data_IF_457288630181
#
_entry.id   IF_457288630181
#
_cell.length_a   1.000
_cell.length_b   1.000
_cell.length_c   1.000
_cell.angle_alpha   90.00
_cell.angle_beta   90.00
_cell.angle_gamma   90.00
#
_symmetry.space_group_name_H-M   'P 1'
#
loop_
_entity.id
_entity.type
_entity.pdbx_description
1 polymer ?
#
# COMPACT_ATOMS: atom_id res chain seq x y z
N UNK A 1 23.13 10.00 1.20
CA UNK A 1 21.83 10.82 1.61
C UNK A 1 20.53 10.78 0.76
N UNK A 2 19.52 11.02 1.95
CA UNK A 2 17.91 11.13 0.97
C UNK A 2 18.29 12.13 0.19
N UNK A 3 17.07 12.10 -0.98
CA UNK A 3 17.27 12.88 -1.91
C UNK A 3 16.22 14.45 -1.63
N UNK A 4 16.70 15.52 -1.78
CA UNK A 4 15.36 16.31 -1.36
C UNK A 4 14.34 16.54 -1.87
N UNK A 5 13.06 17.15 -1.55
CA UNK A 5 11.80 17.15 -1.98
C UNK A 5 11.89 18.22 -2.53
N UNK A 6 11.56 18.22 -4.10
CA UNK A 6 11.63 19.63 -4.75
C UNK A 6 10.52 20.49 -4.89
N UNK A 7 9.61 19.75 -4.62
CA UNK A 7 8.19 20.20 -4.76
C UNK A 7 7.13 20.31 -3.67
N UNK A 8 6.24 21.10 -3.42
CA UNK A 8 5.55 20.90 -2.20
C UNK A 8 4.37 19.68 -2.40
N UNK A 9 3.93 19.17 -1.54
CA UNK A 9 3.06 17.82 -1.63
C UNK A 9 1.94 18.02 -0.71
N UNK A 10 0.56 17.87 -1.10
CA UNK A 10 -0.56 17.65 0.16
C UNK A 10 -0.90 16.24 0.30
N UNK A 11 -0.68 15.99 1.54
CA UNK A 11 -1.41 15.05 2.75
C UNK A 11 -2.36 15.55 3.50
N UNK A 12 -2.82 14.29 4.09
CA UNK A 12 -4.14 14.70 4.96
C UNK A 12 -4.11 15.69 6.12
N UNK A 13 -2.56 15.59 6.16
CA UNK A 13 -2.16 16.21 7.96
C UNK A 13 -1.36 17.32 7.51
N UNK A 14 -1.16 17.74 6.13
CA UNK A 14 -1.46 19.40 5.60
C UNK A 14 0.42 19.31 4.64
N UNK A 15 1.08 20.10 4.30
CA UNK A 15 2.10 20.18 3.17
C UNK A 15 3.40 19.36 3.58
N UNK A 16 3.59 18.71 2.98
CA UNK A 16 5.13 18.08 2.77
C UNK A 16 6.24 19.44 2.40
N UNK A 17 6.85 19.47 2.62
CA UNK A 17 8.01 20.64 1.92
C UNK A 17 9.76 19.50 2.38
N UNK A 18 10.51 20.75 1.86
CA UNK A 18 11.91 20.03 1.84
C UNK A 18 12.28 20.08 3.43
N UNK A 19 11.42 21.00 4.07
CA UNK A 19 11.64 20.80 5.59
C UNK A 19 11.31 20.29 6.33
N UNK A 20 10.43 19.21 6.23
CA UNK A 20 9.68 18.15 6.32
C UNK A 20 9.54 17.15 6.29
N UNK A 21 10.45 16.74 4.89
CA UNK A 21 9.96 15.49 4.42
C UNK A 21 11.71 15.26 3.20
N UNK A 22 12.13 14.13 3.41
CA UNK A 22 12.86 13.62 2.50
C UNK A 22 12.18 13.11 1.16
N UNK A 23 12.92 12.32 0.13
CA UNK A 23 12.63 10.69 -0.43
C UNK A 23 13.08 9.80 0.03
N UNK A 24 12.59 8.34 0.32
CA UNK A 24 12.63 7.38 0.55
C UNK A 24 14.44 7.11 0.47
N UNK A 25 14.90 6.40 0.75
CA UNK A 25 16.15 5.87 0.65
C UNK A 25 16.27 4.22 -0.10
N UNK A 26 16.37 4.12 -1.18
CA UNK A 26 16.58 2.85 -1.63
C UNK A 26 17.96 2.05 -1.13
N UNK A 27 16.91 0.85 -1.08
CA UNK A 27 18.08 -0.20 -0.78
C UNK A 27 18.20 -1.45 -2.06
N UNK A 28 20.01 -1.81 -2.16
CA UNK A 28 19.82 -2.67 -3.57
C UNK A 28 19.48 -3.92 -2.80
N UNK A 29 18.09 -5.02 -3.29
CA UNK A 29 18.07 -6.14 -2.90
C UNK A 29 19.30 -6.80 -2.76
N UNK A 30 20.33 -6.70 -3.78
CA UNK A 30 21.39 -7.20 -3.66
C UNK A 30 22.26 -7.73 -2.49
N UNK A 31 22.18 -6.29 -1.58
CA UNK A 31 23.17 -6.46 -0.32
C UNK A 31 23.02 -7.40 0.22
N UNK A 32 24.06 -7.96 1.52
CA UNK A 32 24.00 -8.95 2.58
C UNK A 32 22.34 -8.56 3.08
N UNK A 33 21.83 -9.59 4.17
CA UNK A 33 20.64 -9.65 4.54
C UNK A 33 21.01 -9.13 5.93
N UNK A 34 21.98 -8.73 6.54
CA UNK A 34 22.52 -8.18 7.70
C UNK A 34 22.40 -6.85 7.27
N UNK A 35 22.78 -6.12 6.43
CA UNK A 35 22.96 -4.99 5.92
C UNK A 35 21.37 -4.15 5.55
N UNK A 36 20.55 -5.47 4.95
CA UNK A 36 19.09 -4.70 4.52
C UNK A 36 18.01 -4.65 5.73
N UNK A 37 18.34 -5.71 7.13
CA UNK A 37 18.05 -6.02 7.80
C UNK A 37 18.03 -4.57 9.14
N UNK A 38 19.51 -4.71 9.12
CA UNK A 38 19.74 -2.74 9.82
C UNK A 38 19.31 -2.25 8.70
N UNK A 39 19.01 -1.63 7.70
CA UNK A 39 18.46 -0.58 7.04
C UNK A 39 16.63 -0.62 7.42
N UNK A 40 16.21 -1.65 7.67
CA UNK A 40 14.92 -1.40 7.56
C UNK A 40 14.53 -1.24 9.54
N UNK A 41 15.34 -2.08 10.33
CA UNK A 41 15.62 -1.51 12.12
C UNK A 41 15.80 -0.03 12.07
N UNK A 42 16.94 0.57 11.26
CA UNK A 42 16.91 1.99 11.24
C UNK A 42 15.84 2.87 10.87
N UNK A 43 15.02 2.46 9.18
CA UNK A 43 14.64 3.84 8.14
C UNK A 43 13.07 3.09 9.03
N UNK A 44 13.07 1.74 9.44
CA UNK A 44 11.63 1.34 9.13
C UNK A 44 10.48 0.79 8.01
N UNK A 45 11.82 0.54 6.94
CA UNK A 45 11.11 0.48 5.62
C UNK A 45 12.24 0.07 4.64
N UNK A 46 11.67 -0.77 3.52
CA UNK A 46 12.88 -0.67 2.76
C UNK A 46 12.49 -0.45 1.41
N UNK A 47 13.24 0.09 0.73
CA UNK A 47 12.67 0.89 -0.67
C UNK A 47 13.52 0.29 -1.68
N UNK A 48 12.72 -1.20 -2.20
CA UNK A 48 13.54 -2.11 -3.03
C UNK A 48 13.09 -1.92 -4.93
N UNK A 49 13.93 -0.77 -5.30
CA UNK A 49 13.69 -0.80 -7.06
C UNK A 49 14.01 -2.00 -7.65
N UNK A 50 12.77 -2.27 -8.86
CA UNK A 50 12.85 -3.39 -9.32
C UNK A 50 13.34 -4.80 -8.98
N UNK A 51 12.87 -4.98 -7.90
CA UNK A 51 12.62 -6.31 -7.47
C UNK A 51 11.68 -7.24 -8.32
N UNK A 52 10.48 -6.91 -8.53
CA UNK A 52 9.59 -7.50 -9.52
C UNK A 52 9.96 -7.50 -11.24
N UNK A 53 9.90 -7.78 -12.24
CA UNK A 53 10.40 -7.65 -13.34
C UNK A 53 8.93 -6.53 -13.85
N UNK A 54 9.66 -5.55 -14.56
CA UNK A 54 8.68 -4.41 -14.64
C UNK A 54 7.32 -5.22 -16.20
N UNK A 55 8.28 -5.72 -16.86
CA UNK A 55 6.66 -6.49 -17.93
C UNK A 55 5.27 -7.13 -17.32
N UNK A 56 6.07 -8.19 -15.92
CA UNK A 56 5.05 -8.52 -15.05
C UNK A 56 3.91 -7.68 -14.40
N UNK A 57 4.84 -6.64 -13.89
CA UNK A 57 3.87 -5.65 -12.84
C UNK A 57 3.17 -4.69 -14.35
N UNK A 58 3.85 -4.34 -15.74
CA UNK A 58 2.95 -4.01 -16.72
C UNK A 58 1.55 -5.00 -17.23
N UNK A 59 1.62 -5.82 -17.08
CA UNK A 59 0.89 -7.10 -17.61
C UNK A 59 -0.30 -7.39 -16.28
N UNK A 60 -0.14 -6.99 -15.36
CA UNK A 60 -0.97 -7.27 -13.73
C UNK A 60 -1.41 -5.63 -14.54
N UNK A 61 -1.08 -4.90 -14.22
CA UNK A 61 -1.79 -3.35 -15.09
C UNK A 61 -2.65 -3.14 -16.28
N UNK A 62 -2.47 -3.86 -17.69
CA UNK A 62 -3.35 -3.89 -18.35
C UNK A 62 -4.13 -4.89 -18.27
N UNK A 63 -3.94 -6.26 -17.14
CA UNK A 63 -5.00 -6.83 -17.37
C UNK A 63 -5.97 -6.19 -15.93
N UNK A 64 -5.41 -5.72 -15.18
CA UNK A 64 -6.28 -4.95 -14.12
C UNK A 64 -7.06 -3.35 -14.87
N UNK A 65 -6.85 -2.90 -15.34
CA UNK A 65 -7.45 -1.78 -16.01
C UNK A 65 -8.46 -1.96 -17.54
N UNK A 66 -7.94 -3.14 -17.92
CA UNK A 66 -8.73 -4.28 -19.34
C UNK A 66 -10.69 -3.98 -18.25
N UNK A 67 -9.71 -4.80 -17.59
CA UNK A 67 -11.27 -5.38 -16.31
C UNK A 67 -11.81 -4.23 -15.92
N UNK A 68 -11.44 -3.66 -15.52
CA UNK A 68 -12.40 -2.41 -14.96
C UNK A 68 -13.00 -1.23 -16.22
N UNK A 69 -11.90 -1.44 -17.14
CA UNK A 69 -13.12 -0.38 -18.74
C UNK A 69 -14.27 -0.42 -19.14
N UNK A 70 -14.68 -1.16 -18.83
CA UNK A 70 -16.58 -0.93 -18.46
C UNK A 70 -17.40 -0.07 -17.66
N UNK A 71 -16.68 0.26 -16.59
CA UNK A 71 -17.18 1.17 -15.87
C UNK A 71 -16.81 2.64 -16.36
N UNK A 72 -15.85 2.78 -17.46
CA UNK A 72 -15.50 3.56 -17.95
C UNK A 72 -14.66 4.86 -17.17
N UNK A 73 -13.60 4.09 -16.04
CA UNK A 73 -13.03 4.69 -15.43
C UNK A 73 -12.09 5.66 -16.08
N UNK A 74 -11.56 4.62 -17.41
CA UNK A 74 -10.42 4.84 -18.50
C UNK A 74 -11.05 6.39 -19.02
N UNK A 75 -9.64 7.19 -19.59
CA UNK A 75 -9.72 7.94 -21.06
C UNK A 75 -10.18 6.82 -22.10
N UNK A 76 -11.40 7.39 -22.64
CA UNK A 76 -11.74 7.16 -24.38
C UNK A 76 -10.41 7.06 -25.15
N UNK A 77 -10.36 5.61 -25.90
CA UNK A 77 -9.24 5.35 -26.70
C UNK A 77 -8.03 5.39 -25.82
N UNK A 78 -7.62 5.46 -24.77
CA UNK A 78 -6.19 5.05 -24.00
C UNK A 78 -5.97 4.03 -24.63
N UNK A 79 -4.37 3.57 -24.32
CA UNK A 79 -4.12 2.12 -23.56
C UNK A 79 -4.69 1.64 -21.88
N UNK A 80 -5.07 0.87 -21.98
CA UNK A 80 -5.16 0.27 -20.71
C UNK A 80 -4.49 0.06 -19.43
N UNK A 81 -2.99 0.11 -20.45
CA UNK A 81 -1.70 -0.12 -19.71
C UNK A 81 -1.50 1.28 -18.88
N UNK A 82 -1.96 2.18 -19.45
CA UNK A 82 -1.68 4.20 -19.05
C UNK A 82 -1.94 4.54 -18.24
N UNK A 83 -3.38 3.38 -17.88
CA UNK A 83 -4.69 3.97 -16.50
C UNK A 83 -5.10 5.21 -16.50
N UNK A 84 -4.81 6.18 -17.49
CA UNK A 84 -5.74 7.80 -17.56
C UNK A 84 -6.93 7.49 -17.21
N UNK A 85 -7.01 8.26 -16.17
CA UNK A 85 -8.56 8.61 -15.10
C UNK A 85 -9.23 9.04 -16.63
N UNK A 86 -10.29 9.25 -16.70
CA UNK A 86 -11.28 9.82 -17.35
C UNK A 86 -11.88 10.78 -17.35
N UNK A 87 -11.40 12.43 -17.39
CA UNK A 87 -11.54 13.38 -17.45
C UNK A 87 -13.34 13.70 -16.99
N UNK A 88 -13.92 13.19 -18.00
CA UNK A 88 -15.69 13.33 -18.31
C UNK A 88 -16.23 12.67 -17.21
N UNK A 89 -15.48 11.76 -16.42
CA UNK A 89 -16.55 11.52 -14.97
C UNK A 89 -15.94 12.09 -13.31
N UNK A 90 -17.11 11.81 -12.91
CA UNK A 90 -16.94 12.33 -11.66
C UNK A 90 -16.19 11.28 -10.74
N UNK A 91 -14.86 12.16 -10.01
CA UNK A 91 -14.38 11.11 -9.14
C UNK A 91 -14.83 10.39 -8.07
N UNK A 92 -15.80 10.78 -7.44
CA UNK A 92 -16.51 10.38 -6.67
C UNK A 92 -17.08 9.27 -6.99
N UNK A 93 -17.85 8.76 -8.21
CA UNK A 93 -18.48 7.47 -8.48
C UNK A 93 -16.66 6.30 -8.81
N UNK A 94 -15.92 6.52 -8.26
CA UNK A 94 -14.60 5.81 -8.25
C UNK A 94 -13.69 5.66 -6.84
N UNK A 95 -14.44 5.88 -5.61
CA UNK A 95 -14.09 5.55 -4.59
C UNK A 95 -12.99 4.24 -4.42
N UNK A 96 -11.75 4.80 -4.03
CA UNK A 96 -10.80 4.21 -3.01
C UNK A 96 -11.00 2.67 -2.38
N UNK A 97 -10.60 1.57 -3.07
CA UNK A 97 -11.59 0.38 -2.01
C UNK A 97 -10.07 0.53 -1.21
N UNK A 98 -10.41 0.13 0.34
CA UNK A 98 -9.58 -0.66 1.41
C UNK A 98 -9.92 0.11 2.49
N UNK A 99 -8.93 -0.70 3.75
CA UNK A 99 -9.63 -0.32 4.87
C UNK A 99 -9.55 1.34 5.08
N UNK A 100 -11.16 1.30 5.89
CA UNK A 100 -11.13 2.75 5.99
C UNK A 100 -12.20 3.52 4.37
N UNK A 101 -12.33 3.12 3.03
CA UNK A 101 -13.71 3.30 2.50
C UNK A 101 -15.12 2.63 2.70
N UNK A 102 -14.92 1.92 3.63
CA UNK A 102 -15.86 1.25 4.16
C UNK A 102 -15.75 1.68 5.95
N UNK A 103 -16.77 2.89 5.86
CA UNK A 103 -17.41 3.45 6.65
C UNK A 103 -18.69 3.45 7.03
N UNK A 104 -19.26 2.40 7.56
CA UNK A 104 -20.51 2.18 7.65
C UNK A 104 -21.21 1.37 6.80
N UNK A 105 -22.82 0.96 6.86
CA UNK A 105 -23.33 -0.09 6.29
C UNK A 105 -23.55 0.09 4.34
N UNK A 106 -23.06 1.46 4.17
CA UNK A 106 -22.96 1.09 2.31
C UNK A 106 -21.61 0.87 1.72
N UNK A 107 -22.63 0.80 0.26
CA UNK A 107 -21.27 0.84 -0.55
C UNK A 107 -20.45 2.61 -0.90
N UNK A 108 -19.20 2.15 -0.68
CA UNK A 108 -18.51 3.46 -0.88
C UNK A 108 -19.29 4.09 -2.29
N UNK A 109 -19.49 5.58 -2.48
CA UNK A 109 -20.13 6.04 -3.73
C UNK A 109 -21.25 6.08 -4.16
N UNK A 110 -22.10 5.27 -3.38
CA UNK A 110 -23.71 5.01 -3.32
C UNK A 110 -23.44 4.11 -4.84
N UNK A 111 -24.99 3.82 -5.60
CA UNK A 111 -25.29 3.64 -7.09
C UNK A 111 -24.81 3.72 -7.65
N UNK A 112 -24.00 5.02 -7.85
CA UNK A 112 -23.48 5.34 -9.70
C UNK A 112 -21.65 4.69 -8.73
N UNK A 113 -21.27 4.62 -8.16
CA UNK A 113 -20.60 3.74 -7.92
C UNK A 113 -20.19 1.80 -8.08
N UNK A 114 -21.59 1.29 -7.76
CA UNK A 114 -21.64 -0.07 -7.43
C UNK A 114 -20.74 -0.89 -8.56
N UNK A 115 -21.02 -0.32 -10.14
CA UNK A 115 -20.39 -1.05 -11.15
C UNK A 115 -18.84 -1.10 -10.89
N UNK A 116 -18.34 -0.13 -10.75
CA UNK A 116 -16.77 -0.31 -10.29
C UNK A 116 -16.29 -0.39 -9.29
N UNK A 117 -16.59 -0.48 -7.89
CA UNK A 117 -16.65 -1.08 -6.67
C UNK A 117 -16.86 -2.82 -6.70
N UNK A 118 -17.27 -3.11 -7.35
CA UNK A 118 -18.10 -4.83 -7.54
C UNK A 118 -16.72 -5.40 -8.44
N UNK A 119 -16.46 -4.94 -9.43
CA UNK A 119 -15.24 -5.10 -10.08
C UNK A 119 -13.74 -5.02 -9.71
N UNK A 120 -13.95 -3.91 -8.93
CA UNK A 120 -12.50 -3.72 -7.93
C UNK A 120 -12.59 -4.66 -6.84
N UNK A 121 -13.51 -5.20 -5.95
CA UNK A 121 -13.23 -6.27 -5.25
C UNK A 121 -12.99 -7.14 -5.64
N UNK A 122 -13.82 -7.80 -7.01
CA UNK A 122 -13.93 -9.07 -7.69
C UNK A 122 -12.35 -8.81 -8.66
N UNK A 123 -11.71 -8.04 -8.72
CA UNK A 123 -10.54 -8.15 -8.74
C UNK A 123 -8.96 -8.79 -8.15
N UNK A 124 -9.03 -8.94 -6.86
CA UNK A 124 -9.12 -9.21 -5.87
C UNK A 124 -8.74 -11.01 -5.74
N UNK A 125 -9.59 -11.55 -6.76
CA UNK A 125 -9.74 -13.10 -6.74
C UNK A 125 -9.36 -13.43 -7.75
N UNK A 126 -8.92 -12.61 -8.79
CA UNK A 126 -8.69 -13.11 -10.93
C UNK A 126 -7.01 -13.76 -10.34
N UNK A 127 -6.70 -14.22 -11.19
CA UNK A 127 -5.64 -15.02 -11.28
C UNK A 127 -4.17 -13.96 -11.68
N UNK A 128 -4.64 -13.68 -11.99
CA UNK A 128 -3.55 -12.47 -12.62
C UNK A 128 -3.39 -11.61 -11.24
N UNK A 129 -3.55 -11.40 -10.52
CA UNK A 129 -3.54 -10.18 -9.19
C UNK A 129 -3.27 -11.56 -8.23
N UNK A 130 -3.99 -12.72 -7.94
CA UNK A 130 -3.08 -13.47 -6.59
C UNK A 130 -2.09 -14.35 -6.64
N UNK A 131 -1.95 -15.04 -8.37
CA UNK A 131 -0.80 -15.74 -8.40
C UNK A 131 -0.26 -14.99 -9.48
N UNK A 132 -0.42 -14.66 -10.20
CA UNK A 132 1.00 -13.17 -10.83
C UNK A 132 1.57 -12.32 -10.09
N UNK A 133 1.00 -11.47 -9.16
CA UNK A 133 1.26 -10.58 -8.94
C UNK A 133 1.25 -10.89 -6.97
N UNK A 134 0.68 -10.95 -6.17
CA UNK A 134 0.74 -11.71 -5.04
C UNK A 134 1.70 -12.70 -4.56
N UNK A 135 1.84 -13.46 -5.53
CA UNK A 135 2.20 -14.86 -5.30
C UNK A 135 3.72 -14.99 -6.39
N UNK A 136 3.55 -14.04 -6.63
CA UNK A 136 5.46 -13.56 -7.55
C UNK A 136 6.47 -14.19 -6.91
N UNK A 137 7.30 -15.03 -7.63
CA UNK A 137 8.54 -15.80 -6.89
C UNK A 137 9.31 -14.66 -6.52
N UNK A 138 9.37 -14.07 -7.05
CA UNK A 138 10.60 -12.89 -7.16
C UNK A 138 10.39 -12.04 -5.19
N UNK A 139 9.05 -11.98 -5.24
CA UNK A 139 8.60 -11.05 -3.82
C UNK A 139 8.49 -11.78 -2.77
N UNK A 140 8.07 -13.42 -3.03
CA UNK A 140 8.04 -14.29 -1.87
C UNK A 140 9.38 -14.70 -1.70
N UNK A 141 10.10 -14.91 -2.73
CA UNK A 141 11.59 -15.59 -1.90
C UNK A 141 12.33 -14.29 -1.23
N UNK A 142 12.45 -12.89 -1.85
CA UNK A 142 12.32 -11.73 -1.28
C UNK A 142 12.22 -11.89 0.35
N UNK A 143 10.96 -12.14 0.88
CA UNK A 143 10.37 -11.49 1.81
C UNK A 143 10.73 -13.26 2.47
N UNK A 144 10.45 -14.35 2.28
CA UNK A 144 11.24 -15.57 2.92
C UNK A 144 12.68 -15.56 3.79
N UNK A 145 13.86 -14.98 2.16
CA UNK A 145 15.03 -15.11 3.25
C UNK A 145 15.39 -13.43 3.88
N UNK A 146 14.27 -12.05 3.25
CA UNK A 146 14.73 -11.64 4.57
C UNK A 146 14.16 -11.36 6.14
N UNK A 147 13.14 -12.30 6.05
CA UNK A 147 12.05 -12.25 7.39
C UNK A 147 13.18 -13.26 8.04
N UNK A 148 13.73 -14.43 7.54
CA UNK A 148 14.17 -15.55 7.72
C UNK A 148 13.07 -16.85 8.08
N UNK A 149 11.79 -16.59 7.64
CA UNK A 149 10.97 -17.64 7.54
C UNK A 149 11.32 -19.17 6.81
N UNK A 150 12.04 -18.34 5.46
CA UNK A 150 12.06 -19.39 4.74
C UNK A 150 10.75 -20.31 4.38
N UNK A 151 10.53 -21.79 4.20
CA UNK A 151 9.74 -22.44 3.74
C UNK A 151 7.94 -21.70 5.05
N UNK A 152 7.88 -21.44 5.67
CA UNK A 152 7.15 -20.92 6.74
C UNK A 152 6.62 -19.52 6.75
N UNK A 153 7.03 -18.70 5.27
CA UNK A 153 6.41 -17.87 5.03
C UNK A 153 4.94 -18.05 4.52
N UNK A 154 4.06 -17.30 4.95
CA UNK A 154 2.59 -17.56 4.09
C UNK A 154 2.18 -16.02 4.32
N UNK A 155 1.66 -16.12 2.92
CA UNK A 155 1.00 -14.97 2.23
C UNK A 155 -0.50 -14.65 2.86
N UNK A 156 -0.73 -13.30 3.27
CA UNK A 156 -1.95 -13.46 3.68
C UNK A 156 -3.47 -13.36 2.21
N UNK A 157 -4.37 -14.66 2.67
CA UNK A 157 -5.37 -14.34 1.70
C UNK A 157 -6.11 -12.58 1.06
N UNK A 158 -6.01 -11.95 1.91
CA UNK A 158 -6.88 -11.05 2.40
C UNK A 158 -5.47 -10.08 2.55
N UNK A 159 -5.80 -9.15 0.62
CA UNK A 159 -4.94 -8.22 0.18
C UNK A 159 -5.66 -6.99 -0.16
N UNK A 160 -4.66 -5.96 -0.14
CA UNK A 160 -5.44 -4.60 -0.89
C UNK A 160 -4.96 -4.01 -1.65
N UNK A 161 -5.60 -4.14 -3.06
CA UNK A 161 -5.93 -3.62 -4.30
C UNK A 161 -6.70 -2.18 -4.49
N UNK A 162 -5.79 -1.04 -4.47
CA UNK A 162 -5.96 0.33 -4.34
C UNK A 162 -6.09 1.00 -5.92
N UNK A 163 -6.60 1.86 -6.08
CA UNK A 163 -7.03 3.21 -6.94
C UNK A 163 -6.71 4.32 -6.12
N UNK A 164 -5.62 4.97 -6.84
CA UNK A 164 -5.30 6.47 -6.95
C UNK A 164 -6.10 7.14 -7.78
N UNK A 165 -7.26 8.06 -7.46
CA UNK A 165 -8.22 8.30 -8.08
C UNK A 165 -7.56 9.98 -7.70
N UNK A 166 -7.35 10.93 -9.01
CA UNK A 166 -7.36 12.46 -8.69
C UNK A 166 -8.31 12.99 -7.98
N UNK A 167 -7.92 13.73 -7.12
CA UNK A 167 -9.03 14.45 -6.30
C UNK A 167 -9.53 14.08 -5.04
N UNK A 168 -9.47 12.30 -4.95
CA UNK A 168 -9.63 11.76 -3.88
C UNK A 168 -8.81 12.20 -2.93
N UNK A 169 -9.87 11.88 -1.72
CA UNK A 169 -9.00 12.22 -0.31
C UNK A 169 -8.27 11.38 0.07
N UNK A 170 -6.59 11.46 0.39
CA UNK A 170 -5.46 10.36 0.44
C UNK A 170 -5.83 9.55 2.01
N UNK A 171 -5.31 8.45 2.20
CA UNK A 171 -5.85 7.62 3.45
C UNK A 171 -4.54 8.60 4.57
N UNK A 172 -5.19 8.90 5.84
CA UNK A 172 -4.02 8.85 6.70
C UNK A 172 -3.07 8.30 7.05
N UNK A 173 -1.93 9.10 7.90
CA UNK A 173 -1.05 8.08 8.53
C UNK A 173 -1.61 6.80 9.33
N UNK A 174 -0.85 6.11 9.36
CA UNK A 174 -1.44 4.64 10.32
C UNK A 174 -0.41 3.50 10.26
N UNK A 175 -0.25 2.46 11.16
CA UNK A 175 0.43 1.75 10.98
C UNK A 175 -0.70 0.21 11.38
N UNK A 176 0.01 -0.90 10.24
CA UNK A 176 -1.12 -2.10 9.56
C UNK A 176 -1.38 -2.74 10.77
N UNK A 177 -0.30 -2.79 11.95
CA UNK A 177 -0.91 -3.32 12.85
C UNK A 177 -1.78 -3.29 13.84
N UNK A 178 -2.18 -2.39 13.67
CA UNK A 178 -3.38 -2.19 14.77
C UNK A 178 -4.70 -2.94 13.82
N UNK A 179 -4.74 -2.83 12.88
CA UNK A 179 -5.42 -4.19 12.06
C UNK A 179 -5.07 -6.00 12.65
N UNK A 180 -4.13 -6.12 12.51
CA UNK A 180 -3.63 -7.15 13.28
C UNK A 180 -3.45 -7.46 14.76
N UNK A 181 -4.35 -7.03 15.79
CA UNK A 181 -4.29 -6.89 17.06
C UNK A 181 -3.87 -7.92 18.18
N UNK A 182 -4.63 -9.52 17.33
CA UNK A 182 -4.25 -10.44 17.83
C UNK A 182 -3.51 -11.27 17.34
N UNK A 183 -2.74 -10.79 16.24
CA UNK A 183 -1.45 -11.78 15.50
C UNK A 183 -0.36 -11.55 16.00
N UNK A 184 0.51 -12.28 16.20
CA UNK A 184 2.03 -12.01 16.21
C UNK A 184 2.57 -10.62 15.59
N UNK A 185 3.09 -9.99 16.10
CA UNK A 185 3.97 -9.13 15.44
C UNK A 185 5.14 -9.28 14.36
N UNK A 186 4.75 -10.10 13.57
CA UNK A 186 6.06 -10.01 12.80
C UNK A 186 5.27 -9.84 11.50
N UNK A 187 4.13 -9.43 11.15
CA UNK A 187 3.85 -8.91 9.52
C UNK A 187 4.34 -8.11 9.10
N UNK A 188 4.83 -8.70 7.64
CA UNK A 188 5.58 -7.76 6.59
C UNK A 188 4.81 -7.17 5.64
N UNK A 189 4.09 -5.93 5.39
CA UNK A 189 3.38 -5.50 4.40
C UNK A 189 4.15 -5.33 3.38
N UNK A 190 3.88 -5.87 1.49
CA UNK A 190 4.79 -5.43 1.00
C UNK A 190 3.90 -4.44 0.19
N UNK A 191 4.04 -3.42 -0.07
CA UNK A 191 3.52 -2.36 -0.99
C UNK A 191 4.22 -2.62 -2.64
N UNK A 192 3.19 -3.30 -3.50
CA UNK A 192 3.84 -2.99 -4.91
C UNK A 192 3.02 -2.18 -6.12
N UNK A 193 3.50 -0.94 -6.32
CA UNK A 193 2.81 -0.40 -7.70
C UNK A 193 2.63 -0.91 -8.32
N UNK A 194 1.58 -1.41 -9.46
CA UNK A 194 1.43 -1.80 -10.42
C UNK A 194 1.74 -0.50 -11.54
N UNK A 195 2.65 -0.11 -11.88
CA UNK A 195 3.28 0.95 -12.79
C UNK A 195 4.52 2.22 -12.42
N UNK A 196 4.73 3.04 -12.78
CA UNK A 196 5.21 3.48 -12.67
C UNK A 196 4.53 5.21 -11.54
N UNK A 197 5.45 5.55 -10.85
CA UNK A 197 4.60 6.42 -9.73
C UNK A 197 5.87 7.46 -9.69
N UNK A 198 4.67 8.66 -10.10
CA UNK A 198 5.94 10.02 -9.78
C UNK A 198 5.40 10.78 -8.37
N UNK A 199 6.55 10.84 -7.98
CA UNK A 199 6.35 11.54 -6.31
C UNK A 199 4.69 12.73 -6.32
N UNK A 200 4.42 13.08 -6.99
CA UNK A 200 2.94 13.62 -7.09
C UNK A 200 1.92 12.84 -7.51
N UNK A 201 2.59 11.71 -7.65
CA UNK A 201 0.66 10.91 -8.25
C UNK A 201 0.32 9.68 -7.02
N UNK A 202 0.77 10.00 -6.01
CA UNK A 202 0.07 9.00 -4.85
C UNK A 202 0.56 8.05 -4.68
N UNK A 203 2.42 8.42 -3.88
CA UNK A 203 3.08 7.24 -3.57
C UNK A 203 2.96 7.27 -1.64
N UNK A 204 3.50 6.73 -1.50
CA UNK A 204 3.68 5.96 -0.05
C UNK A 204 4.47 7.05 1.04
N UNK A 205 4.13 7.53 2.15
CA UNK A 205 4.89 8.35 3.21
C UNK A 205 5.10 7.71 4.41
N UNK A 206 6.46 7.69 4.68
CA UNK A 206 6.58 7.32 6.22
C UNK A 206 6.91 7.93 7.08
N UNK A 207 6.25 7.77 8.31
CA UNK A 207 6.63 8.70 9.66
C UNK A 207 8.37 8.13 10.26
N UNK A 208 9.11 9.12 10.37
CA UNK A 208 10.42 8.59 10.88
C UNK A 208 10.10 8.73 12.33
N UNK A 209 10.87 7.61 12.81
CA UNK A 209 10.61 7.14 14.12
C UNK A 209 9.37 6.43 14.90
N UNK A 210 8.61 6.14 13.67
CA UNK A 210 7.25 6.01 13.64
C UNK A 210 6.88 4.51 14.58
N UNK A 211 7.84 3.35 14.34
CA UNK A 211 8.36 2.31 15.38
C UNK A 211 8.25 2.52 16.88
N UNK A 212 9.15 3.58 17.34
CA UNK A 212 9.26 4.11 18.34
C UNK A 212 7.80 4.10 18.98
N UNK A 213 7.13 5.24 18.73
CA UNK A 213 5.92 5.70 18.76
C UNK A 213 4.91 4.71 18.58
N UNK A 214 5.20 3.66 18.08
CA UNK A 214 3.85 2.42 17.95
C UNK A 214 4.23 1.98 19.33
N UNK A 215 5.28 1.17 19.42
CA UNK A 215 5.55 0.80 20.97
C UNK A 215 5.40 1.19 22.33
N UNK A 216 5.80 2.46 22.11
CA UNK A 216 5.02 3.40 23.43
C UNK A 216 3.74 3.16 23.25
N UNK A 217 3.09 3.29 22.83
CA UNK A 217 1.38 3.21 22.71
C UNK A 217 0.83 1.83 22.99
N UNK A 218 1.78 1.19 22.47
CA UNK A 218 1.47 -0.25 22.51
C UNK A 218 1.91 -1.13 24.62
N UNK A 219 3.06 -0.18 24.58
CA UNK A 219 3.10 -0.72 25.76
C UNK A 219 2.09 0.42 26.98
N UNK A 220 1.60 1.62 26.60
CA UNK A 220 0.52 1.98 27.66
C UNK A 220 -0.63 1.31 27.41
N UNK A 221 -1.05 0.88 26.44
CA UNK A 221 -2.51 0.57 26.33
C UNK A 221 -2.38 -0.90 27.15
N UNK A 222 -1.24 -2.01 27.06
CA UNK A 222 -0.72 -2.68 27.85
C UNK A 222 -0.99 -2.80 29.34
N UNK A 223 -0.06 -1.67 29.77
CA UNK A 223 0.17 -1.29 30.96
C UNK A 223 -1.16 -1.20 31.64
N UNK A 224 -2.30 0.03 30.89
CA UNK A 224 -3.31 0.79 31.36
C UNK A 224 -4.43 -0.59 31.61
N UNK A 225 -4.43 -1.72 30.90
CA UNK A 225 -5.48 -3.10 30.52
C UNK A 225 -4.76 -4.11 31.74
N UNK A 226 -3.72 -4.27 32.62
CA UNK A 226 -3.06 -4.48 33.63
C UNK A 226 -3.31 -4.33 35.05
N UNK A 227 -3.59 -2.58 34.75
CA UNK A 227 -4.08 -1.69 36.14
C UNK A 227 -5.65 -1.80 36.58
N UNK A 228 -6.64 -2.34 34.95
CA UNK A 228 -7.71 -2.74 35.34
C UNK A 228 -8.05 -4.02 35.61
N UNK A 229 -7.48 -4.72 35.50
CA UNK A 229 -7.72 -6.14 36.18
C UNK A 229 -7.04 -6.30 37.51
N UNK A 230 -6.14 -6.00 37.82
CA UNK A 230 -5.77 -5.90 39.23
C UNK A 230 -6.81 -4.95 40.76
N UNK A 231 -7.67 -4.49 39.76
CA UNK A 231 -8.86 -3.20 40.86
C UNK A 231 -10.12 -4.58 41.15
N UNK A 232 -10.28 -5.71 41.05
CA UNK A 232 -11.71 -6.87 41.06
C UNK A 232 -11.11 -7.71 41.97
#
# INVERSE_FOLDING_TARGET
>A
MPGVLTETLAVTDGPLTSENAALLRPSDPSLSLEELRARYDADGYLFLKQLLPREDVLEARRQYFSYLSPTEVLKEGSDPVEGIFNPKKDPEHYPGIGAGAVGGNGRPGGDNAAQFVDRAIEAHYKDWYVEKLCHHPKLYEFVARFSGWGSDTLTFQRTLLRNNIPGTKPIGVHYDQIFLRYGEPTSVTAWVPIGDIKINGGGLIYLEDGRSLVLFRTLQKRACRSSLTASR
#
